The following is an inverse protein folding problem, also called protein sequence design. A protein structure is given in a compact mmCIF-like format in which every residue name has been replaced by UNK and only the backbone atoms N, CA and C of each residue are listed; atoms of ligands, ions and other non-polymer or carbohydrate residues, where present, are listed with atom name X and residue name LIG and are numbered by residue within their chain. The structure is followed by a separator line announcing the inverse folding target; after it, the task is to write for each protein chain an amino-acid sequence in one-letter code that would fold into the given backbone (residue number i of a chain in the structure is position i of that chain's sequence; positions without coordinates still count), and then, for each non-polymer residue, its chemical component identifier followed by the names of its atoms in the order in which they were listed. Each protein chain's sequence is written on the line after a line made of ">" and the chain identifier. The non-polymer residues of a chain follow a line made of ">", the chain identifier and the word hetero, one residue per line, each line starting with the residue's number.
data_IF_253346528513
#
_entry.id   IF_253346528513
#
_cell.length_a   1.000
_cell.length_b   1.000
_cell.length_c   1.000
_cell.angle_alpha   90.00
_cell.angle_beta   90.00
_cell.angle_gamma   90.00
#
_symmetry.space_group_name_H-M   'P 1'
#
loop_
_entity.id
_entity.type
_entity.pdbx_description
1 polymer ?
#
# COMPACT_ATOMS: atom_id res chain seq x y z
N UNK A 1 7.55 -9.26 -9.37
CA UNK A 1 8.72 -9.89 -9.75
C UNK A 1 9.72 -11.00 -8.75
N UNK A 2 10.07 -11.98 -8.85
CA UNK A 2 10.63 -13.00 -7.66
C UNK A 2 10.06 -13.92 -6.99
N UNK A 3 10.03 -14.52 -6.16
CA UNK A 3 9.23 -15.12 -5.55
C UNK A 3 8.68 -15.28 -3.96
N UNK A 4 7.30 -15.41 -4.36
CA UNK A 4 6.54 -14.74 -2.79
C UNK A 4 5.37 -15.78 -2.26
N UNK A 5 6.22 -16.52 -1.67
CA UNK A 5 5.38 -17.99 -1.04
C UNK A 5 4.48 -17.21 0.07
N UNK A 6 3.33 -17.98 0.14
CA UNK A 6 1.85 -17.22 0.63
C UNK A 6 1.57 -18.39 1.96
N UNK A 7 0.93 -17.21 2.47
CA UNK A 7 0.58 -17.93 4.38
C UNK A 7 -0.68 -17.18 5.00
N UNK A 8 -1.12 -18.11 5.58
CA UNK A 8 -2.47 -17.78 6.19
C UNK A 8 -1.91 -17.86 7.97
N UNK A 9 -0.99 -18.00 8.33
CA UNK A 9 -0.83 -18.22 9.62
C UNK A 9 -0.85 -17.06 10.73
N UNK A 10 -0.88 -15.85 10.70
CA UNK A 10 -1.33 -14.42 11.00
C UNK A 10 -2.90 -13.97 10.63
N UNK A 11 -4.14 -14.27 11.16
CA UNK A 11 -5.12 -14.34 10.77
C UNK A 11 -5.28 -12.84 10.78
N UNK A 12 -6.40 -11.95 9.57
CA UNK A 12 -6.82 -10.59 9.62
C UNK A 12 -6.19 -9.98 8.20
N UNK A 13 -6.09 -11.39 7.30
CA UNK A 13 -5.39 -10.98 5.79
C UNK A 13 -7.19 -10.50 4.56
N UNK A 14 -6.48 -9.87 3.59
CA UNK A 14 -7.69 -9.65 2.94
C UNK A 14 -7.54 -10.85 1.44
N UNK A 15 -8.74 -10.79 2.03
CA UNK A 15 -8.92 -12.62 0.52
C UNK A 15 -8.59 -13.80 1.26
N UNK A 16 -7.69 -14.93 0.85
CA UNK A 16 -7.38 -16.15 1.12
C UNK A 16 -6.52 -16.19 2.34
N UNK A 17 -5.66 -15.14 1.25
CA UNK A 17 -4.26 -15.24 2.08
C UNK A 17 -3.38 -14.22 1.84
N UNK A 18 -2.07 -14.31 3.05
CA UNK A 18 -1.18 -12.94 2.27
C UNK A 18 -0.06 -13.50 1.88
N UNK A 19 0.87 -12.92 0.97
CA UNK A 19 2.15 -13.08 0.24
C UNK A 19 3.76 -12.28 1.78
N UNK A 20 4.25 -12.80 2.07
CA UNK A 20 5.52 -12.59 2.41
C UNK A 20 7.06 -12.64 1.70
N UNK A 21 8.24 -12.47 1.84
CA UNK A 21 9.04 -12.63 1.59
C UNK A 21 10.20 -13.64 1.43
N UNK A 22 9.33 -14.97 2.03
CA UNK A 22 10.78 -15.63 2.72
C UNK A 22 11.37 -15.18 4.20
N UNK A 23 12.43 -16.43 3.91
CA UNK A 23 13.51 -16.31 4.90
C UNK A 23 14.38 -15.39 4.40
N UNK A 24 15.20 -15.27 2.94
CA UNK A 24 16.40 -14.78 2.55
C UNK A 24 15.68 -14.56 1.14
N UNK A 25 14.90 -13.07 1.01
CA UNK A 25 14.47 -12.81 -0.69
C UNK A 25 15.85 -12.15 -0.96
N UNK A 26 15.86 -11.97 -2.14
CA UNK A 26 17.08 -11.15 -2.90
C UNK A 26 16.21 -9.75 -2.71
N UNK A 27 17.54 -8.73 -3.03
CA UNK A 27 17.12 -7.04 -2.77
C UNK A 27 16.07 -6.80 -3.76
N UNK A 28 16.23 -7.36 -4.79
CA UNK A 28 15.36 -6.88 -5.69
C UNK A 28 14.12 -7.90 -6.31
N UNK A 29 13.79 -8.64 -5.49
CA UNK A 29 11.91 -8.94 -5.09
C UNK A 29 11.43 -8.27 -5.21
N UNK A 30 10.02 -7.77 -5.71
CA UNK A 30 9.04 -6.92 -5.76
C UNK A 30 7.44 -7.30 -5.94
N UNK A 31 6.80 -6.90 -4.50
CA UNK A 31 5.36 -7.20 -5.37
C UNK A 31 4.65 -5.86 -6.19
N UNK A 32 3.79 -5.98 -7.35
CA UNK A 32 3.49 -5.03 -7.94
C UNK A 32 1.59 -5.50 -7.75
N UNK A 33 1.13 -3.92 -7.21
CA UNK A 33 -0.27 -3.80 -7.69
C UNK A 33 -0.62 -2.94 -8.50
N UNK A 34 -1.12 -3.25 -9.56
CA UNK A 34 -1.76 -2.24 -10.48
C UNK A 34 -2.91 -2.34 -10.87
N UNK A 35 -4.16 -0.88 -10.55
CA UNK A 35 -5.32 -0.70 -10.62
C UNK A 35 -5.72 -0.06 -11.71
N UNK A 36 -6.70 0.22 -11.93
CA UNK A 36 -7.28 1.41 -12.63
C UNK A 36 -8.50 2.34 -11.93
N UNK A 37 -8.22 3.55 -12.25
CA UNK A 37 -9.30 4.31 -11.41
C UNK A 37 -10.57 4.45 -12.24
N UNK A 38 -11.60 4.48 -12.14
CA UNK A 38 -12.80 4.62 -12.64
C UNK A 38 -12.93 6.25 -13.20
N UNK A 39 -12.40 7.45 -12.83
CA UNK A 39 -12.05 8.85 -13.84
C UNK A 39 -10.92 9.47 -13.43
N UNK A 40 -10.30 10.02 -13.95
CA UNK A 40 -9.08 11.14 -13.84
C UNK A 40 -9.67 11.92 -12.14
N UNK A 41 -9.11 11.63 -11.28
CA UNK A 41 -8.73 12.75 -10.23
C UNK A 41 -7.79 12.30 -9.20
N UNK A 42 -8.35 12.66 -8.28
CA UNK A 42 -7.29 12.15 -7.04
C UNK A 42 -7.72 11.01 -6.13
N UNK A 43 -6.82 10.41 -5.97
CA UNK A 43 -7.13 9.07 -5.36
C UNK A 43 -6.17 9.10 -4.11
N UNK A 44 -6.48 8.47 -2.54
CA UNK A 44 -5.90 8.41 -1.73
C UNK A 44 -5.96 6.95 -1.84
N UNK A 45 -4.29 6.36 -1.36
CA UNK A 45 -3.59 5.29 -1.71
C UNK A 45 -3.41 4.68 -0.43
N UNK A 46 -3.85 3.54 -0.05
CA UNK A 46 -3.75 2.88 1.06
C UNK A 46 -3.29 1.42 0.96
N UNK A 47 -1.89 0.90 1.89
CA UNK A 47 -1.65 -0.40 1.80
C UNK A 47 -2.07 -0.87 3.05
N UNK A 48 -2.21 -2.28 3.20
CA UNK A 48 -2.64 -2.94 4.33
C UNK A 48 -1.96 -4.38 4.41
N UNK A 49 -1.50 -4.35 5.39
CA UNK A 49 -0.31 -5.96 5.71
C UNK A 49 -0.62 -6.55 7.42
N UNK A 50 -0.83 -7.41 7.75
CA UNK A 50 -0.75 -7.87 8.51
C UNK A 50 0.48 -7.70 9.97
N UNK A 51 0.22 -7.10 10.72
CA UNK A 51 1.36 -6.77 11.68
C UNK A 51 1.65 -7.78 12.73
N UNK A 52 2.93 -7.68 12.87
CA UNK A 52 4.01 -8.66 13.80
C UNK A 52 4.91 -8.25 13.80
N UNK A 53 5.53 -8.79 15.19
CA UNK A 53 6.78 -8.19 15.75
C UNK A 53 8.27 -8.42 14.63
N UNK A 54 8.03 -9.33 14.35
CA UNK A 54 8.75 -9.98 13.31
C UNK A 54 8.85 -9.37 11.43
N UNK A 55 7.93 -8.40 11.54
CA UNK A 55 7.95 -7.56 10.39
C UNK A 55 8.92 -6.54 9.68
N UNK A 56 9.44 -6.10 8.98
CA UNK A 56 10.16 -5.12 8.58
C UNK A 56 9.62 -3.94 9.47
N UNK A 57 10.98 -3.09 9.78
CA UNK A 57 9.84 -1.73 9.65
C UNK A 57 10.79 -0.62 8.43
N UNK A 58 11.20 -0.66 7.72
CA UNK A 58 12.05 -0.06 6.39
C UNK A 58 11.71 -0.56 5.22
N UNK A 59 10.25 -1.30 4.77
CA UNK A 59 9.62 -1.66 4.00
C UNK A 59 9.59 -0.46 2.81
N UNK A 60 10.16 -0.74 1.58
CA UNK A 60 10.25 0.54 0.74
C UNK A 60 8.89 0.46 -0.11
N UNK A 61 8.14 0.94 -0.08
CA UNK A 61 7.21 1.51 -0.94
C UNK A 61 7.19 2.47 -1.70
N UNK A 62 6.92 2.16 -3.48
CA UNK A 62 6.95 3.16 -4.54
C UNK A 62 5.07 3.08 -5.05
N UNK A 63 5.06 4.47 -4.99
CA UNK A 63 3.68 4.84 -5.82
C UNK A 63 3.57 5.69 -7.05
N UNK A 64 3.26 4.84 -8.37
CA UNK A 64 3.63 5.32 -9.48
C UNK A 64 2.39 6.02 -10.14
N UNK A 65 2.35 7.43 -10.11
CA UNK A 65 1.28 7.96 -10.39
C UNK A 65 1.24 9.02 -11.51
N UNK A 66 0.54 9.90 -11.63
CA UNK A 66 0.39 10.61 -13.11
C UNK A 66 1.09 12.06 -12.97
N UNK A 67 2.12 12.46 -12.04
CA UNK A 67 2.76 13.19 -11.62
C UNK A 67 4.40 12.69 -11.17
N UNK A 68 4.64 11.38 -11.45
CA UNK A 68 5.81 10.67 -11.34
C UNK A 68 5.51 9.51 -10.27
N UNK A 69 7.06 9.72 -9.04
CA UNK A 69 6.83 8.51 -8.53
C UNK A 69 6.82 9.29 -6.91
N UNK A 70 6.22 8.26 -5.92
CA UNK A 70 6.50 8.89 -4.48
C UNK A 70 6.97 7.62 -4.11
N UNK A 71 7.45 7.85 -2.95
CA UNK A 71 8.57 6.83 -2.28
C UNK A 71 8.75 6.81 -0.86
N UNK A 72 8.43 6.00 -0.26
CA UNK A 72 7.84 5.78 1.60
C UNK A 72 8.49 4.73 2.11
N UNK A 73 8.89 4.75 3.11
CA UNK A 73 9.40 3.22 4.19
C UNK A 73 7.88 3.22 5.49
N UNK A 74 7.82 1.85 4.95
CA UNK A 74 6.62 1.80 5.80
C UNK A 74 6.84 0.73 6.83
N UNK A 75 7.01 1.05 7.89
CA UNK A 75 6.80 0.03 9.24
C UNK A 75 5.37 -0.88 9.48
N UNK A 76 5.86 -2.35 9.42
CA UNK A 76 4.87 -3.16 9.18
C UNK A 76 4.53 -4.30 10.51
N UNK A 77 5.56 -3.43 11.37
CA UNK A 77 5.16 -4.61 13.05
C UNK A 77 3.95 -3.40 13.77
N UNK A 78 3.57 -2.13 13.25
CA UNK A 78 2.65 -1.39 14.23
C UNK A 78 1.43 -1.04 13.16
N UNK A 79 -0.15 -1.09 13.67
CA UNK A 79 -0.82 -0.70 12.74
C UNK A 79 -1.01 0.93 13.13
N UNK A 80 -0.91 1.22 12.00
CA UNK A 80 -0.48 3.21 11.62
C UNK A 80 -1.94 3.76 11.93
N UNK A 81 -3.25 3.04 12.18
CA UNK A 81 -4.69 3.61 11.95
C UNK A 81 -5.55 2.68 12.51
N UNK A 82 -7.04 3.00 12.87
CA UNK A 82 -8.61 2.61 13.29
C UNK A 82 -8.58 1.25 12.68
N UNK A 83 -8.25 1.12 11.32
CA UNK A 83 -8.16 0.24 10.28
C UNK A 83 -6.58 0.08 9.62
N UNK A 84 -6.45 -1.35 9.67
CA UNK A 84 -4.63 -1.51 9.47
C UNK A 84 -4.25 -1.26 8.29
N UNK A 85 -4.61 -0.15 7.83
CA UNK A 85 -4.09 0.30 7.13
C UNK A 85 -2.97 1.67 7.07
N UNK A 86 -1.97 1.61 6.46
CA UNK A 86 -1.27 2.85 5.75
C UNK A 86 -1.49 3.38 4.64
N UNK A 87 -1.80 4.85 5.39
CA UNK A 87 -1.88 6.13 3.90
C UNK A 87 -0.62 6.21 3.58
N UNK A 88 -0.70 6.02 1.99
CA UNK A 88 1.00 5.72 1.40
C UNK A 88 0.65 7.49 0.89
N UNK A 89 -0.33 8.04 0.77
CA UNK A 89 -0.67 9.32 0.38
C UNK A 89 -1.97 10.01 -0.99
N UNK A 90 -2.32 10.90 -1.36
CA UNK A 90 -3.43 11.45 -2.09
C UNK A 90 -2.49 11.63 -3.54
N UNK A 91 -2.48 10.95 -4.56
CA UNK A 91 -2.19 11.43 -6.15
C UNK A 91 -2.73 11.28 -6.80
N UNK A 92 -2.61 12.59 -8.51
CA UNK A 92 -3.21 12.39 -9.48
C UNK A 92 -3.17 11.08 -10.24
N UNK A 93 -4.46 10.20 -10.72
CA UNK A 93 -4.69 9.56 -11.75
C UNK A 93 -5.10 9.90 -12.68
N UNK A 94 -4.49 9.48 -13.86
CA UNK A 94 -5.53 9.46 -15.15
C UNK A 94 -6.37 8.34 -15.00
N UNK A 95 -6.07 7.35 -15.41
CA UNK A 95 -6.63 5.98 -15.85
C UNK A 95 -5.86 4.69 -15.24
N UNK A 96 -4.65 4.81 -15.17
CA UNK A 96 -4.13 3.65 -14.19
C UNK A 96 -2.81 3.83 -13.38
N UNK A 97 -2.80 3.28 -12.09
CA UNK A 97 -1.73 3.43 -11.27
C UNK A 97 -0.91 2.35 -10.96
N UNK A 98 0.10 2.15 -10.20
CA UNK A 98 0.58 1.33 -9.53
C UNK A 98 1.63 1.27 -8.27
N UNK A 99 1.36 0.28 -7.14
CA UNK A 99 2.23 0.49 -6.35
C UNK A 99 3.00 -0.71 -6.09
N UNK A 100 4.37 -0.32 -5.65
CA UNK A 100 5.24 -1.45 -5.53
C UNK A 100 5.83 -1.23 -4.19
N UNK A 101 6.02 -2.82 -3.74
CA UNK A 101 6.61 -3.01 -2.30
C UNK A 101 8.05 -3.56 -2.97
N UNK A 102 8.62 -3.39 -2.22
CA UNK A 102 10.12 -3.78 -2.49
C UNK A 102 11.20 -4.77 -1.40
N UNK A 103 12.13 -5.31 -1.50
CA UNK A 103 12.93 -5.41 -0.27
C UNK A 103 14.07 -5.21 0.21
N UNK A 104 14.70 -4.29 -0.63
CA UNK A 104 15.64 -3.35 -0.66
C UNK A 104 15.86 -2.69 1.07
N UNK A 105 17.15 -3.40 1.52
CA UNK A 105 17.07 -2.71 3.14
C UNK A 105 15.75 -2.83 3.58
N UNK A 106 14.91 -4.32 3.92
CA UNK A 106 14.11 -4.30 4.94
C UNK A 106 14.57 -5.58 6.15
N UNK A 107 14.75 -5.18 7.37
CA UNK A 107 15.39 -5.58 8.39
C UNK A 107 14.28 -6.71 9.00
N UNK A 108 13.13 -7.15 8.22
CA UNK A 108 12.33 -8.31 8.97
C UNK A 108 11.70 -8.69 7.52
N UNK A 109 10.27 -9.68 7.95
CA UNK A 109 9.50 -10.51 6.69
C UNK A 109 9.02 -8.81 6.30
N UNK A 110 8.91 -9.01 4.75
CA UNK A 110 8.02 -7.95 4.07
C UNK A 110 6.96 -8.86 3.73
N UNK A 111 5.57 -8.29 4.11
CA UNK A 111 4.42 -8.95 3.94
C UNK A 111 3.78 -7.97 2.75
N UNK A 112 3.20 -8.29 1.74
CA UNK A 112 2.09 -7.88 0.66
C UNK A 112 0.82 -8.79 0.62
N UNK A 113 0.14 -7.82 0.60
CA UNK A 113 -1.70 -8.23 1.49
C UNK A 113 -2.92 -8.00 0.27
N UNK A 114 -3.22 -6.11 0.30
CA UNK A 114 -3.58 -5.78 -0.25
C UNK A 114 -3.58 -4.05 -0.36
N UNK A 115 -3.71 -3.22 -1.67
CA UNK A 115 -3.98 -2.24 -1.70
C UNK A 115 -5.30 -1.64 -1.98
N UNK A 116 -5.70 -0.36 -1.23
CA UNK A 116 -7.12 -0.18 -1.20
C UNK A 116 -6.92 1.92 -2.25
N UNK A 117 -7.80 1.73 -2.92
CA UNK A 117 -7.91 2.81 -3.84
C UNK A 117 -9.11 3.67 -3.94
N UNK A 118 -9.01 4.40 -2.79
CA UNK A 118 -10.61 5.87 -2.72
C UNK A 118 -9.98 7.36 -3.11
N UNK A 119 -11.64 7.43 -4.00
CA UNK A 119 -11.60 9.01 -4.36
C UNK A 119 -11.58 9.76 -3.34
N UNK A 120 -10.82 10.71 -3.34
CA UNK A 120 -10.76 12.00 -2.84
C UNK A 120 -12.15 12.47 -3.61
N UNK A 121 -13.48 13.01 -2.96
CA UNK A 121 -14.18 13.86 -2.94
C UNK A 121 -13.87 14.62 -2.17
N UNK A 122 -13.68 16.14 -2.45
CA UNK A 122 -13.78 17.29 -2.13
C UNK A 122 -15.29 17.22 -1.38
N UNK A 123 -15.33 17.00 -0.22
CA UNK A 123 -16.93 17.86 -0.25
C UNK A 123 -16.92 19.40 0.05
N UNK A 124 -17.09 20.02 -0.75
CA UNK A 124 -17.49 21.40 -0.83
C UNK A 124 -18.74 21.56 -0.17
N UNK A 125 -18.43 22.36 0.81
CA UNK A 125 -19.44 22.97 1.98
C UNK A 125 -20.01 24.26 0.95
N UNK A 126 -20.86 23.78 0.17
CA UNK A 126 -22.23 24.48 0.07
C UNK A 126 -22.52 25.16 1.45
N UNK A 127 -22.41 26.37 2.04
CA UNK A 127 -22.76 26.59 3.11
C UNK A 127 -22.61 28.49 2.71
N UNK A 128 -22.96 29.45 2.40
CA UNK A 128 -24.38 29.48 2.70
C UNK A 128 -25.25 30.45 2.29
N UNK A 129 -25.15 31.26 1.23
CA UNK A 129 -25.98 32.49 0.48
C UNK A 129 -27.03 32.90 1.35
N UNK A 130 -26.99 34.09 2.00
CA UNK A 130 -28.15 35.23 1.99
C UNK A 130 -28.83 35.20 3.59
N UNK A 131 -29.77 36.21 3.77
CA UNK A 131 -29.68 37.61 3.23
C UNK A 131 -28.50 38.22 3.54
#
# INVERSE_FOLDING_TARGET
>A
MGEWPASGAIPGFIGPQYRHSGENPSPEHRALFRFRVPRKGLYRVLLFFTPHPNRATRVPVVVRHHEGESRRLVDQRQPQGPFPFVVLGVFPFEAEGEVEIGMAGADGYVIADAVMVVEERSFSASQGGGP
#
